data_IF_970369886672
#
_entry.id   IF_970369886672
#
_cell.length_a   1.000
_cell.length_b   1.000
_cell.length_c   1.000
_cell.angle_alpha   90.00
_cell.angle_beta   90.00
_cell.angle_gamma   90.00
#
_symmetry.space_group_name_H-M   'P 1'
#
loop_
_entity.id
_entity.type
_entity.pdbx_description
1 polymer ?
#
# COMPACT_ATOMS: atom_id res chain seq x y z
N UNK A 1 4.74 -6.87 -6.46
CA UNK A 1 5.60 -5.72 -7.30
C UNK A 1 7.21 -6.25 -6.71
N UNK A 2 8.01 -5.89 -7.88
CA UNK A 2 9.43 -6.26 -7.61
C UNK A 2 9.54 -4.84 -7.29
N UNK A 3 10.42 -4.21 -5.63
CA UNK A 3 11.03 -3.62 -5.15
C UNK A 3 12.32 -3.47 -6.08
N UNK A 4 12.23 -2.33 -6.67
CA UNK A 4 14.14 -1.66 -6.90
C UNK A 4 14.91 -1.38 -5.81
N UNK A 5 14.49 -0.72 -5.17
CA UNK A 5 14.77 -0.38 -3.26
C UNK A 5 15.62 -1.51 -2.88
N UNK A 6 14.72 -2.73 -2.83
CA UNK A 6 15.20 -4.25 -2.37
C UNK A 6 15.84 -4.82 -2.94
N UNK A 7 15.53 -4.82 -4.47
CA UNK A 7 16.08 -5.99 -5.02
C UNK A 7 15.11 -6.99 -4.79
N UNK A 8 14.08 -6.96 -4.48
CA UNK A 8 13.00 -8.56 -4.14
C UNK A 8 12.15 -8.40 -5.01
N UNK A 9 10.63 -9.62 -4.53
CA UNK A 9 9.61 -9.40 -5.03
C UNK A 9 9.00 -8.81 -3.54
N UNK A 10 8.09 -8.22 -3.57
CA UNK A 10 7.18 -7.56 -2.42
C UNK A 10 5.59 -8.04 -2.80
N UNK A 11 5.12 -9.10 -1.93
CA UNK A 11 3.61 -9.23 -2.17
C UNK A 11 3.24 -8.73 -0.90
N UNK A 12 1.94 -8.15 -0.67
CA UNK A 12 1.33 -8.11 0.41
C UNK A 12 0.54 -8.98 0.71
N UNK A 13 0.83 -9.35 2.45
CA UNK A 13 -0.16 -10.38 2.60
C UNK A 13 -2.03 -9.53 3.06
N UNK A 14 -3.01 -10.45 3.21
CA UNK A 14 -4.69 -10.06 2.94
C UNK A 14 -4.64 -8.57 4.51
N UNK A 15 -5.35 -8.05 4.48
CA UNK A 15 -5.67 -6.97 5.38
C UNK A 15 -4.03 -5.92 5.18
N UNK A 16 -2.93 -6.60 4.41
CA UNK A 16 -1.72 -5.36 4.40
C UNK A 16 -1.55 -5.18 5.45
N UNK A 17 -1.34 -6.53 6.60
CA UNK A 17 -0.36 -6.53 8.15
C UNK A 17 0.60 -6.97 7.62
N UNK A 18 1.26 -7.99 6.44
CA UNK A 18 2.46 -8.38 6.52
C UNK A 18 3.06 -8.34 5.19
N UNK A 19 3.91 -8.25 4.74
CA UNK A 19 4.35 -8.27 3.13
C UNK A 19 5.33 -9.58 3.37
N UNK A 20 4.88 -10.29 2.29
CA UNK A 20 6.49 -11.32 1.62
C UNK A 20 7.33 -10.74 1.09
N UNK A 21 8.63 -10.89 1.54
CA UNK A 21 9.67 -10.07 0.96
C UNK A 21 10.24 -11.84 0.32
N UNK A 22 10.86 -11.61 -1.11
CA UNK A 22 11.19 -13.00 -1.65
C UNK A 22 12.24 -12.71 -3.13
N UNK A 23 12.93 -13.07 -2.95
CA UNK A 23 14.02 -13.29 -3.60
C UNK A 23 14.16 -14.42 -5.12
N UNK A 24 14.06 -13.80 -5.94
CA UNK A 24 13.82 -14.92 -7.40
C UNK A 24 14.88 -15.29 -7.93
N UNK A 25 16.47 -15.03 -7.72
CA UNK A 25 17.62 -14.77 -8.02
C UNK A 25 18.37 -15.80 -7.43
N UNK A 26 18.11 -15.86 -6.05
CA UNK A 26 18.62 -17.01 -4.79
C UNK A 26 17.66 -17.79 -4.66
N UNK A 27 18.39 -19.24 -5.50
CA UNK A 27 17.65 -20.81 -4.98
C UNK A 27 18.12 -20.84 -3.66
N UNK A 28 16.93 -20.62 -2.69
CA UNK A 28 17.30 -20.89 -1.45
C UNK A 28 16.69 -20.07 -0.28
N UNK A 29 16.57 -18.92 -0.29
CA UNK A 29 16.70 -18.12 0.66
C UNK A 29 14.99 -18.05 1.27
N UNK A 30 14.33 -18.02 2.96
CA UNK A 30 13.72 -18.24 3.36
C UNK A 30 12.84 -17.09 3.17
N UNK A 31 11.66 -16.66 2.62
CA UNK A 31 10.94 -15.19 2.27
C UNK A 31 10.98 -14.79 4.03
N UNK A 32 10.86 -13.67 4.02
CA UNK A 32 11.12 -12.70 4.74
C UNK A 32 9.80 -12.40 5.30
N UNK A 33 8.92 -12.13 6.19
CA UNK A 33 7.33 -11.61 6.57
C UNK A 33 7.26 -10.48 7.52
N UNK A 34 7.83 -9.62 6.79
CA UNK A 34 8.03 -8.19 7.91
C UNK A 34 6.57 -7.81 8.11
N UNK A 35 6.14 -7.52 9.30
CA UNK A 35 4.84 -7.14 9.84
C UNK A 35 4.84 -5.55 10.00
N UNK A 36 3.81 -4.99 8.74
CA UNK A 36 3.82 -3.57 9.10
C UNK A 36 2.89 -3.51 10.73
N UNK A 37 3.36 -1.92 11.16
CA UNK A 37 2.12 -1.53 11.86
C UNK A 37 1.95 -0.42 11.57
N UNK A 38 0.47 -0.26 11.44
CA UNK A 38 -0.64 0.77 11.18
C UNK A 38 -0.10 1.88 11.84
N UNK A 39 -0.18 3.18 11.36
CA UNK A 39 -0.01 4.12 13.04
C UNK A 39 -0.51 5.36 12.07
N UNK A 40 -1.12 6.16 12.97
CA UNK A 40 -1.99 7.09 12.93
C UNK A 40 -3.33 6.44 11.69
N UNK A 41 -4.39 6.20 12.75
CA UNK A 41 -5.69 5.92 12.06
C UNK A 41 -6.45 7.13 11.91
N UNK A 42 -7.07 6.89 10.83
CA UNK A 42 -7.37 8.36 9.99
C UNK A 42 -8.36 9.37 10.85
N UNK A 43 -7.76 10.36 11.73
CA UNK A 43 -8.61 10.89 12.48
C UNK A 43 -9.89 11.59 12.56
N UNK A 44 -9.47 11.76 10.70
CA UNK A 44 -11.06 12.54 10.43
C UNK A 44 -11.64 11.98 9.81
N UNK A 45 -12.30 10.28 9.73
CA UNK A 45 -12.71 9.21 9.10
C UNK A 45 -13.95 9.55 10.17
N UNK A 46 -14.87 9.54 9.70
CA UNK A 46 -16.45 9.66 10.00
C UNK A 46 -16.68 8.13 10.29
N UNK A 47 -17.44 7.51 11.58
CA UNK A 47 -18.05 6.33 11.76
C UNK A 47 -18.22 5.61 10.72
N UNK A 48 -19.01 6.19 9.51
CA UNK A 48 -19.69 5.69 8.16
C UNK A 48 -18.40 4.92 7.54
N UNK A 49 -17.27 6.20 7.29
CA UNK A 49 -16.16 6.10 6.44
C UNK A 49 -15.52 4.11 7.31
N UNK A 50 -15.33 4.59 8.80
CA UNK A 50 -14.66 3.36 9.45
C UNK A 50 -15.47 2.04 9.10
N UNK A 51 -17.06 1.52 9.12
CA UNK A 51 -17.48 0.97 8.60
C UNK A 51 -17.71 0.16 7.46
N UNK A 52 -17.74 1.71 6.68
CA UNK A 52 -17.53 1.40 5.13
C UNK A 52 -16.21 0.35 4.61
N UNK A 53 -15.31 0.78 5.68
CA UNK A 53 -13.55 -0.06 5.12
C UNK A 53 -13.88 -1.48 5.95
N UNK A 54 -14.87 -1.77 7.07
CA UNK A 54 -14.39 -3.24 7.56
C UNK A 54 -15.45 -3.94 6.82
N UNK A 55 -16.19 -3.54 6.26
CA UNK A 55 -16.93 -4.12 5.39
C UNK A 55 -16.59 -4.19 3.51
N UNK A 56 -15.84 -3.15 3.15
CA UNK A 56 -14.83 -3.56 1.86
C UNK A 56 -14.12 -4.62 1.81
N UNK A 57 -14.37 -5.41 0.67
CA UNK A 57 -13.35 -6.27 -0.09
C UNK A 57 -12.07 -5.57 -0.40
N UNK A 58 -11.27 -5.47 0.47
CA UNK A 58 -9.52 -5.06 0.35
C UNK A 58 -9.05 -5.27 -0.44
N UNK A 59 -8.66 -4.70 -1.57
CA UNK A 59 -7.51 -5.01 -2.52
C UNK A 59 -6.52 -4.53 -2.14
N UNK A 60 -5.15 -5.22 -1.69
CA UNK A 60 -3.83 -4.27 -1.35
C UNK A 60 -3.10 -4.19 -2.52
N UNK A 61 -2.73 -2.87 -2.73
CA UNK A 61 -1.55 -2.73 -4.09
C UNK A 61 -0.50 -1.94 -2.76
N UNK A 62 0.79 -2.74 -3.60
CA UNK A 62 2.20 -1.63 -3.18
C UNK A 62 2.58 -1.08 -4.73
N UNK A 63 3.04 0.32 -4.06
CA UNK A 63 3.24 0.89 -5.24
C UNK A 63 5.14 1.84 -5.00
N UNK A 64 5.77 1.70 -5.76
CA UNK A 64 7.27 2.27 -5.35
C UNK A 64 7.04 3.63 -6.44
N UNK A 65 7.56 4.78 -5.61
CA UNK A 65 8.44 5.76 -6.32
C UNK A 65 9.78 5.83 -7.09
N UNK A 66 9.93 5.15 -7.98
CA UNK A 66 11.07 4.96 -8.54
C UNK A 66 12.14 6.29 -8.65
N UNK A 67 11.18 7.66 -8.38
CA UNK A 67 12.23 8.81 -8.27
C UNK A 67 12.81 8.98 -6.94
N UNK A 68 12.33 8.73 -6.14
CA UNK A 68 12.27 8.82 -4.53
C UNK A 68 12.50 7.72 -3.87
N UNK A 69 12.27 6.79 -4.28
CA UNK A 69 12.57 5.49 -3.44
C UNK A 69 11.07 4.92 -2.32
N UNK A 70 10.77 6.00 -2.66
CA UNK A 70 9.80 5.90 -1.17
C UNK A 70 8.43 4.74 -1.64
N UNK A 71 7.67 3.74 -0.83
CA UNK A 71 6.99 2.95 -1.14
C UNK A 71 5.64 3.15 -0.35
N UNK A 72 4.46 3.02 -1.26
CA UNK A 72 3.43 2.98 -0.66
C UNK A 72 2.47 1.70 -0.41
N UNK A 73 1.51 1.56 0.39
CA UNK A 73 0.57 0.52 0.25
C UNK A 73 -1.05 1.94 0.04
N UNK A 74 -1.75 0.88 -0.70
CA UNK A 74 -3.07 1.79 -1.13
C UNK A 74 -4.23 0.36 -1.05
N UNK A 75 -4.54 0.37 -0.24
CA UNK A 75 -6.54 -0.37 0.03
C UNK A 75 -7.56 0.52 -0.26
N UNK A 76 -8.22 -0.23 -1.70
CA UNK A 76 -9.40 0.60 -2.12
C UNK A 76 -10.46 -0.62 -1.54
N UNK A 77 -11.72 -0.27 -1.83
CA UNK A 77 -12.62 -0.87 -0.83
C UNK A 77 -13.78 -0.18 -1.46
N UNK A 78 -14.80 -1.45 -1.86
CA UNK A 78 -16.41 -1.02 -2.65
C UNK A 78 -17.32 -1.84 -1.50
N UNK A 79 -17.83 -0.58 -0.78
CA UNK A 79 -19.00 -0.79 0.13
C UNK A 79 -20.23 -1.78 -0.75
N UNK A 80 -20.52 -2.88 -0.34
CA UNK A 80 -21.58 -3.50 -1.10
C UNK A 80 -22.92 -3.10 -1.31
N UNK A 81 -23.58 -1.85 -0.58
CA UNK A 81 -24.86 -1.33 -0.04
C UNK A 81 -24.42 0.03 -0.93
N UNK A 82 -23.06 0.57 -1.22
CA UNK A 82 -22.94 1.93 -1.66
C UNK A 82 -22.07 2.51 -2.59
N UNK A 83 -22.54 2.57 -3.76
CA UNK A 83 -20.82 3.00 -5.00
C UNK A 83 -20.20 4.30 -5.06
N UNK A 84 -19.64 4.13 -3.54
CA UNK A 84 -18.88 4.78 -2.37
C UNK A 84 -17.10 3.76 -2.79
N UNK A 85 -16.29 4.38 -3.58
CA UNK A 85 -15.42 3.68 -3.62
C UNK A 85 -14.22 4.62 -2.28
N UNK A 86 -13.92 3.80 -1.47
CA UNK A 86 -12.78 4.40 -0.22
C UNK A 86 -11.35 4.32 -0.84
N UNK A 87 -10.19 4.83 -1.08
CA UNK A 87 -9.12 4.87 -1.48
C UNK A 87 -8.15 5.11 -0.24
N UNK A 88 -7.23 4.20 0.57
CA UNK A 88 -6.79 4.89 1.13
C UNK A 88 -5.14 4.68 1.00
N UNK A 89 -4.13 5.96 1.22
CA UNK A 89 -2.72 5.58 1.14
C UNK A 89 -1.80 5.86 2.59
N UNK A 90 -1.30 4.96 2.48
CA UNK A 90 -0.15 4.36 3.44
C UNK A 90 1.51 4.86 3.04
N UNK A 91 1.87 5.72 3.10
CA UNK A 91 3.50 5.76 3.32
C UNK A 91 4.35 4.56 4.18
N UNK A 92 5.09 3.40 3.51
CA UNK A 92 5.86 2.76 4.33
C UNK A 92 7.02 3.45 4.83
N UNK A 93 7.48 3.30 5.85
CA UNK A 93 8.40 3.71 6.92
C UNK A 93 9.71 2.49 6.80
N UNK A 94 11.21 3.06 7.01
CA UNK A 94 12.15 1.79 7.37
C UNK A 94 11.75 0.97 8.57
N UNK A 95 11.25 1.42 9.46
CA UNK A 95 10.78 0.60 10.66
C UNK A 95 9.94 -0.29 10.74
N UNK A 96 8.83 -0.23 9.27
CA UNK A 96 7.92 -1.13 9.50
C UNK A 96 7.17 -0.58 9.62
N UNK A 97 6.85 0.43 9.88
CA UNK A 97 5.13 1.42 10.00
C UNK A 97 4.57 1.67 8.61
N UNK A 98 3.11 1.87 8.49
CA UNK A 98 2.47 2.11 7.11
C UNK A 98 1.99 2.99 7.71
N UNK A 99 2.22 4.60 7.31
CA UNK A 99 1.84 5.47 8.39
C UNK A 99 0.64 6.06 7.66
N UNK A 100 -0.70 6.23 7.62
CA UNK A 100 -1.98 6.94 6.60
C UNK A 100 -1.22 8.67 6.39
N UNK A 101 -1.69 8.23 4.87
CA UNK A 101 -1.00 10.04 4.44
C UNK A 101 -2.25 10.41 3.82
N UNK A 102 -2.47 11.44 3.80
CA UNK A 102 -3.58 12.12 2.43
C UNK A 102 -2.36 13.10 1.56
N UNK A 103 -1.01 12.93 2.15
CA UNK A 103 -0.09 14.22 1.29
C UNK A 103 0.36 13.45 0.87
N UNK A 104 0.63 13.23 -0.46
CA UNK A 104 1.83 12.18 -1.40
C UNK A 104 2.54 13.69 -2.02
N UNK A 105 2.53 14.56 -1.54
CA UNK A 105 3.48 15.98 -1.94
C UNK A 105 3.26 15.95 -3.47
N UNK A 106 4.90 15.31 -4.38
CA UNK A 106 4.34 15.30 -5.79
C UNK A 106 4.10 14.17 -6.31
N UNK A 107 3.67 13.11 -5.55
CA UNK A 107 3.57 12.26 -6.41
C UNK A 107 1.84 11.54 -6.57
N UNK A 108 1.72 11.41 -8.19
CA UNK A 108 0.34 10.66 -8.14
C UNK A 108 0.39 9.18 -8.47
N UNK A 109 -0.72 8.64 -7.68
CA UNK A 109 -0.42 7.24 -7.70
C UNK A 109 -1.77 6.45 -8.06
N UNK A 110 -1.64 6.15 -9.20
CA UNK A 110 -2.63 5.91 -10.66
C UNK A 110 -2.86 3.94 -10.08
N UNK A 111 -4.18 3.76 -9.45
CA UNK A 111 -4.30 2.29 -9.08
C UNK A 111 -4.71 1.95 -10.21
N UNK A 112 -4.71 0.99 -11.44
CA UNK A 112 -5.41 0.36 -12.22
C UNK A 112 -5.56 -1.46 -12.09
N UNK A 113 -6.29 -1.72 -13.25
CA UNK A 113 -6.73 -3.26 -13.00
C UNK A 113 -5.47 -4.56 -12.64
N UNK A 114 -4.23 -3.54 -13.51
CA UNK A 114 -2.68 -4.36 -13.33
C UNK A 114 -1.92 -3.88 -12.87
N UNK A 115 -1.24 -2.99 -13.21
CA UNK A 115 -0.17 -3.09 -11.60
C UNK A 115 -0.09 -1.44 -11.24
N UNK A 116 -0.32 -0.86 -9.81
CA UNK A 116 -0.51 0.47 -9.77
C UNK A 116 1.19 0.79 -9.90
N UNK A 117 1.11 2.29 -10.22
CA UNK A 117 1.85 2.97 -11.30
C UNK A 117 2.29 4.34 -10.00
N UNK A 118 3.30 4.75 -9.60
CA UNK A 118 3.70 5.70 -8.96
C UNK A 118 4.09 6.91 -10.05
N UNK A 119 4.10 8.17 -10.25
CA UNK A 119 4.93 8.88 -11.02
C UNK A 119 4.90 10.19 -10.40
N UNK A 120 6.30 11.07 -10.70
CA UNK A 120 6.12 12.28 -10.13
C UNK A 120 5.28 13.10 -10.71
N UNK A 121 4.91 14.18 -10.60
CA UNK A 121 4.38 15.54 -10.92
C UNK A 121 5.41 16.06 -12.15
N UNK A 122 5.36 16.39 -13.05
CA UNK A 122 6.58 17.12 -14.05
C UNK A 122 6.23 19.21 -13.57
N UNK A 123 7.04 19.40 -13.14
CA UNK A 123 7.32 20.92 -12.58
C UNK A 123 7.24 21.29 -14.09
#
# INVERSE_FOLDING_TARGET
MHSKKDDMFLIPGFGGHVIASCDLHEHGNKPKFPRLRFRKTPCCMTTANKTLLDSCCKSEHLVESRATGETFMTMYGTAAKIKTEAVMVFKLDDNGNAVYTQDTGDLYIFITESEPICLLTAS
#
